data_IF_118214910818
#
_entry.id   IF_118214910818
#
_cell.length_a   1.000
_cell.length_b   1.000
_cell.length_c   1.000
_cell.angle_alpha   90.00
_cell.angle_beta   90.00
_cell.angle_gamma   90.00
#
_symmetry.space_group_name_H-M   'P 1'
#
loop_
_entity.id
_entity.type
_entity.pdbx_description
1 polymer ?
#
# COMPACT_ATOMS: atom_id res chain seq x y z
N UNK A 1 4.12 63.52 59.81
CA UNK A 1 3.83 61.86 60.70
C UNK A 1 3.27 61.45 58.53
N UNK A 2 4.78 60.31 58.18
CA UNK A 2 4.54 59.80 56.79
C UNK A 2 4.28 58.60 56.67
N UNK A 3 3.12 58.73 55.85
CA UNK A 3 2.53 57.00 55.38
C UNK A 3 3.29 57.07 54.07
N UNK A 4 3.72 55.73 54.40
CA UNK A 4 4.99 55.13 52.60
C UNK A 4 3.49 53.97 52.16
N UNK A 5 3.51 54.46 51.24
CA UNK A 5 2.52 54.12 50.01
C UNK A 5 3.49 52.51 49.43
N UNK A 6 2.83 51.13 49.89
CA UNK A 6 3.37 50.12 48.84
C UNK A 6 3.27 49.72 47.61
N UNK A 7 3.44 50.15 46.82
CA UNK A 7 3.74 50.03 45.08
C UNK A 7 3.47 48.00 45.19
N UNK A 8 2.81 47.64 44.56
CA UNK A 8 2.46 45.58 44.33
C UNK A 8 2.61 46.22 42.96
N UNK A 9 3.75 45.71 42.66
CA UNK A 9 4.22 45.43 40.87
C UNK A 9 3.58 43.95 40.78
N UNK A 10 2.10 44.03 40.25
CA UNK A 10 1.79 42.91 39.44
C UNK A 10 2.41 42.44 38.25
N UNK A 11 2.89 41.23 38.85
CA UNK A 11 3.99 40.49 37.87
C UNK A 11 2.66 39.74 36.78
N UNK A 12 2.23 39.98 35.60
CA UNK A 12 1.15 39.42 34.64
C UNK A 12 2.24 37.86 34.07
N UNK A 13 1.73 36.86 34.77
CA UNK A 13 2.48 35.81 33.91
C UNK A 13 1.51 35.70 32.97
N UNK A 14 1.95 36.04 31.48
CA UNK A 14 1.32 35.42 29.89
C UNK A 14 1.80 34.09 29.92
N UNK A 15 0.31 32.98 30.41
CA UNK A 15 0.34 31.49 29.78
C UNK A 15 0.19 32.22 27.97
N UNK A 16 1.36 31.59 27.59
CA UNK A 16 1.57 30.98 26.27
C UNK A 16 0.65 29.50 25.98
N UNK A 17 -0.63 29.19 26.10
CA UNK A 17 -0.93 27.85 25.60
C UNK A 17 -0.64 27.78 23.96
N UNK A 18 0.30 26.65 23.42
CA UNK A 18 0.81 26.10 22.96
C UNK A 18 -0.28 25.49 22.45
N UNK A 19 -1.46 25.71 21.58
CA UNK A 19 -2.10 24.61 21.32
C UNK A 19 -1.82 23.74 19.61
N UNK A 20 -1.74 22.72 20.44
CA UNK A 20 -0.81 21.30 19.94
C UNK A 20 -2.19 20.82 18.61
N UNK A 21 -2.51 21.63 17.92
CA UNK A 21 -3.57 21.04 16.56
C UNK A 21 -3.08 19.40 16.46
N UNK A 22 -3.70 18.30 16.80
CA UNK A 22 -3.92 17.41 16.60
C UNK A 22 -4.07 17.43 14.82
N UNK A 23 -3.05 17.20 13.75
CA UNK A 23 -3.19 17.23 12.74
C UNK A 23 -4.06 15.57 11.96
N UNK A 24 -5.18 15.81 12.09
CA UNK A 24 -5.92 14.35 11.72
C UNK A 24 -4.85 13.53 10.33
N UNK A 25 -4.31 12.69 9.97
CA UNK A 25 -4.11 12.05 8.91
C UNK A 25 -4.78 12.13 7.95
N UNK A 26 -4.50 12.86 6.70
CA UNK A 26 -5.35 12.60 5.78
C UNK A 26 -5.48 11.08 4.71
N UNK A 27 -6.13 11.38 4.06
CA UNK A 27 -6.64 10.07 2.72
C UNK A 27 -6.16 10.62 1.69
N UNK A 28 -5.60 9.26 1.06
CA UNK A 28 -4.85 9.17 -0.28
C UNK A 28 -5.73 7.99 -1.01
N UNK A 29 -6.32 8.13 -2.37
CA UNK A 29 -6.77 7.15 -3.27
C UNK A 29 -6.00 6.52 -3.66
N UNK A 30 -4.65 6.88 -4.03
CA UNK A 30 -3.27 5.84 -4.66
C UNK A 30 -3.00 4.99 -3.05
N UNK A 31 -2.73 5.72 -2.19
CA UNK A 31 -1.90 4.88 -1.18
C UNK A 31 -3.08 3.87 -0.59
N UNK A 32 -4.32 4.00 -0.47
CA UNK A 32 -4.97 2.94 0.02
C UNK A 32 -5.02 1.75 -1.33
N UNK A 33 -5.69 2.14 -2.24
CA UNK A 33 -5.57 1.07 -3.43
C UNK A 33 -3.80 0.44 -4.02
N UNK A 34 -2.93 1.16 -3.53
CA UNK A 34 -1.52 0.59 -3.76
C UNK A 34 -1.21 -0.38 -2.88
N UNK A 35 -1.50 -0.25 -1.15
CA UNK A 35 -1.38 -0.69 -0.12
C UNK A 35 -2.39 -2.30 -0.58
N UNK A 36 -3.70 -1.95 -0.56
CA UNK A 36 -4.99 -3.21 -0.59
C UNK A 36 -4.13 -3.99 -1.64
N UNK A 37 -3.69 -3.47 -3.19
CA UNK A 37 -3.15 -4.21 -3.77
C UNK A 37 -2.14 -5.47 -3.40
N UNK A 38 -1.27 -4.31 -2.48
CA UNK A 38 0.16 -4.85 -3.09
C UNK A 38 0.09 -5.98 -1.58
N UNK A 39 -1.00 -5.79 -0.40
CA UNK A 39 -1.21 -7.22 0.34
C UNK A 39 -1.74 -8.09 -0.27
N UNK A 40 -2.73 -7.98 -1.46
CA UNK A 40 -3.11 -8.80 -1.81
C UNK A 40 -2.07 -9.93 -2.75
N UNK A 41 -0.80 -9.06 -2.96
CA UNK A 41 -0.06 -9.85 -3.84
C UNK A 41 0.55 -10.81 -3.24
N UNK A 42 0.73 -10.03 -1.90
CA UNK A 42 1.82 -11.07 -0.91
C UNK A 42 0.92 -12.10 -0.20
N UNK A 43 -0.88 -11.50 0.14
CA UNK A 43 -1.13 -13.06 0.89
C UNK A 43 -1.52 -13.83 -0.48
N UNK A 44 -1.46 -13.67 -2.05
CA UNK A 44 -2.10 -14.53 -2.44
C UNK A 44 -1.08 -15.64 -3.54
N UNK A 45 0.27 -14.40 -3.52
CA UNK A 45 1.61 -15.39 -3.68
C UNK A 45 1.98 -16.29 -2.40
N UNK A 46 1.76 -16.08 -1.27
CA UNK A 46 2.20 -17.00 -0.31
C UNK A 46 1.00 -18.47 -0.51
N UNK A 47 0.10 -18.28 -0.86
CA UNK A 47 -1.02 -19.39 -0.95
C UNK A 47 -0.75 -20.45 -2.11
N UNK A 48 -0.40 -19.11 -3.43
CA UNK A 48 0.26 -20.01 -4.59
C UNK A 48 1.61 -21.21 -4.38
N UNK A 49 2.74 -20.47 -3.40
CA UNK A 49 3.80 -21.63 -2.67
C UNK A 49 3.12 -22.43 -2.69
N UNK A 50 2.32 -22.29 -1.61
CA UNK A 50 1.94 -23.68 -0.95
C UNK A 50 0.57 -24.30 -1.26
N UNK A 51 0.25 -24.21 -2.03
CA UNK A 51 -0.85 -24.91 -2.82
C UNK A 51 -0.72 -25.56 -4.30
N UNK A 52 0.10 -24.44 -5.23
CA UNK A 52 0.72 -24.88 -6.44
C UNK A 52 1.90 -25.90 -6.92
N UNK A 53 1.49 -27.26 -7.74
CA UNK A 53 2.63 -27.88 -7.82
C UNK A 53 3.77 -27.62 -9.43
N UNK A 54 3.02 -26.58 -9.87
CA UNK A 54 4.00 -26.04 -10.99
C UNK A 54 5.27 -25.31 -10.66
N UNK A 55 6.22 -25.52 -10.99
CA UNK A 55 7.24 -25.17 -10.85
C UNK A 55 7.66 -23.43 -11.02
N UNK A 56 7.26 -22.79 -12.03
CA UNK A 56 7.00 -21.42 -13.05
C UNK A 56 6.32 -20.84 -11.85
N UNK A 57 5.15 -21.54 -11.68
CA UNK A 57 4.15 -20.43 -10.66
C UNK A 57 4.27 -20.03 -9.14
N UNK A 58 5.24 -21.05 -8.13
CA UNK A 58 5.94 -21.05 -7.26
C UNK A 58 7.42 -20.07 -7.37
N UNK A 59 7.87 -20.52 -8.29
CA UNK A 59 8.91 -19.43 -8.73
C UNK A 59 8.44 -17.87 -8.82
N UNK A 60 7.20 -17.39 -9.48
CA UNK A 60 6.51 -16.00 -9.67
C UNK A 60 5.94 -15.74 -8.70
N UNK A 61 5.28 -17.01 -8.09
CA UNK A 61 4.88 -16.41 -6.49
C UNK A 61 5.66 -15.66 -5.85
N UNK A 62 7.03 -16.63 -5.54
CA UNK A 62 8.33 -15.82 -4.81
C UNK A 62 8.62 -14.48 -4.95
N UNK A 63 8.62 -14.18 -6.21
CA UNK A 63 8.97 -12.94 -6.75
C UNK A 63 8.02 -12.05 -6.56
N UNK A 64 6.86 -12.08 -6.67
CA UNK A 64 5.74 -11.26 -6.12
C UNK A 64 5.62 -10.92 -4.66
N UNK A 65 5.98 -11.47 -3.70
CA UNK A 65 6.20 -11.74 -2.45
C UNK A 65 7.30 -10.57 -1.72
N UNK A 66 8.54 -11.25 -2.59
CA UNK A 66 9.81 -10.39 -2.32
C UNK A 66 9.24 -8.93 -3.02
N UNK A 67 9.29 -8.73 -4.12
CA UNK A 67 8.76 -7.10 -4.49
C UNK A 67 8.13 -6.72 -4.18
N UNK A 68 6.39 -7.09 -3.53
CA UNK A 68 5.39 -6.31 -3.01
C UNK A 68 5.70 -6.38 -1.85
N UNK A 69 6.41 -7.04 -0.64
CA UNK A 69 6.59 -6.51 0.36
C UNK A 69 7.64 -5.15 0.65
N UNK A 70 8.58 -5.06 -0.65
CA UNK A 70 9.45 -4.07 -0.41
C UNK A 70 9.05 -3.04 -0.93
N UNK A 71 7.79 -3.25 -1.73
CA UNK A 71 7.38 -1.96 -2.41
C UNK A 71 5.97 -1.21 -1.49
N UNK A 72 5.53 -2.22 -0.81
CA UNK A 72 4.19 -1.87 0.65
C UNK A 72 5.41 -0.79 1.50
N UNK A 73 6.15 -1.89 1.82
CA UNK A 73 7.25 -1.07 3.18
C UNK A 73 7.78 0.71 2.84
N UNK A 74 7.95 0.39 1.20
CA UNK A 74 8.09 1.89 0.73
C UNK A 74 7.24 2.96 0.75
N UNK A 75 6.17 2.54 0.45
CA UNK A 75 5.27 3.13 0.14
C UNK A 75 4.45 3.23 1.65
N UNK A 76 4.55 2.95 2.81
CA UNK A 76 4.42 2.80 4.32
C UNK A 76 5.09 3.89 4.76
N UNK A 77 6.33 4.00 4.17
CA UNK A 77 7.08 4.93 4.62
C UNK A 77 7.16 6.66 4.22
N UNK A 78 6.67 6.03 3.00
CA UNK A 78 6.35 7.65 2.18
C UNK A 78 5.33 8.04 3.24
N UNK A 79 3.80 7.19 3.48
CA UNK A 79 2.69 7.60 3.58
C UNK A 79 2.92 8.44 5.07
N UNK A 80 3.29 7.57 5.84
CA UNK A 80 4.14 8.36 7.37
C UNK A 80 4.89 9.90 7.08
N UNK A 81 5.74 9.90 6.00
CA UNK A 81 6.39 11.08 6.21
C UNK A 81 4.85 12.04 5.57
N UNK A 82 4.35 11.61 4.95
CA UNK A 82 3.42 12.85 4.44
C UNK A 82 2.28 12.95 5.62
N UNK A 83 1.96 12.43 6.45
CA UNK A 83 0.70 12.50 7.50
C UNK A 83 -0.27 11.62 6.26
N UNK A 84 -0.28 10.37 5.78
CA UNK A 84 -1.26 10.16 4.85
C UNK A 84 -2.09 8.48 5.56
N UNK A 85 -2.79 8.54 6.42
CA UNK A 85 -3.20 7.00 6.87
C UNK A 85 -2.96 6.04 5.67
N UNK A 86 -3.22 4.84 6.33
CA UNK A 86 -2.75 3.73 5.42
C UNK A 86 -3.60 2.55 6.24
N UNK A 87 -4.23 1.81 5.61
CA UNK A 87 -5.32 1.04 5.65
C UNK A 87 -4.94 -0.11 6.75
N UNK A 88 -5.49 -0.73 7.19
CA UNK A 88 -5.31 -1.67 8.60
C UNK A 88 -4.94 -3.07 7.64
N UNK A 89 -3.71 -3.92 7.75
CA UNK A 89 -3.91 -4.90 7.16
C UNK A 89 -4.08 -5.87 7.13
N UNK A 90 -4.74 -6.13 8.69
CA UNK A 90 -5.10 -7.07 9.19
C UNK A 90 -6.55 -7.11 8.80
N UNK A 91 -7.92 -6.26 8.50
CA UNK A 91 -8.89 -6.29 7.62
C UNK A 91 -8.80 -6.67 6.15
N UNK A 92 -7.53 -5.99 6.20
CA UNK A 92 -7.29 -6.04 4.17
C UNK A 92 -6.74 -7.39 4.02
N UNK A 93 -6.31 -8.26 4.92
CA UNK A 93 -6.32 -9.74 4.76
C UNK A 93 -6.88 -10.60 5.33
N UNK A 94 -7.86 -9.79 6.03
CA UNK A 94 -9.23 -10.93 6.51
C UNK A 94 -9.88 -10.97 4.51
N UNK A 95 -10.22 -9.31 4.12
CA UNK A 95 -11.12 -9.41 3.03
C UNK A 95 -10.48 -10.69 1.66
N UNK A 96 -9.13 -10.35 1.72
CA UNK A 96 -8.31 -11.08 0.69
C UNK A 96 -8.39 -12.67 0.96
N UNK A 97 -8.93 -13.24 1.97
CA UNK A 97 -9.15 -14.57 2.27
C UNK A 97 -10.51 -15.02 2.14
N UNK A 98 -11.42 -14.21 2.13
CA UNK A 98 -12.64 -14.40 2.29
C UNK A 98 -12.41 -14.35 0.45
N UNK A 99 -12.04 -13.37 -0.07
CA UNK A 99 -11.91 -13.70 -2.00
C UNK A 99 -11.49 -15.06 -2.06
N UNK A 100 -10.18 -15.15 -1.68
CA UNK A 100 -9.38 -16.55 -2.18
C UNK A 100 -10.73 -17.86 -1.92
N UNK A 101 -10.95 -17.85 -0.90
CA UNK A 101 -12.51 -18.96 -0.54
C UNK A 101 -13.29 -19.17 -1.43
N UNK A 102 -13.95 -17.87 -2.89
CA UNK A 102 -14.69 -18.33 -4.00
C UNK A 102 -13.89 -19.15 -5.17
N UNK A 103 -12.30 -19.26 -4.85
CA UNK A 103 -11.44 -19.66 -5.98
C UNK A 103 -11.61 -21.46 -5.50
N UNK A 104 -13.40 -22.03 -5.50
CA UNK A 104 -12.92 -23.26 -5.32
C UNK A 104 -13.20 -24.16 -6.34
N UNK A 105 -14.01 -24.02 -7.58
CA UNK A 105 -14.49 -24.45 -8.50
C UNK A 105 -13.72 -25.03 -9.30
N UNK A 106 -12.27 -23.91 -9.98
CA UNK A 106 -11.28 -24.27 -10.59
C UNK A 106 -10.06 -24.42 -10.55
N UNK A 107 -9.08 -25.41 -10.49
CA UNK A 107 -7.60 -25.62 -10.46
C UNK A 107 -6.97 -24.29 -9.30
N UNK A 108 -6.54 -24.51 -8.38
CA UNK A 108 -6.07 -23.04 -7.91
C UNK A 108 -5.19 -22.65 -8.78
N UNK A 109 -4.07 -22.85 -9.56
CA UNK A 109 -3.19 -22.35 -10.87
C UNK A 109 -4.19 -21.39 -11.25
N UNK A 110 -5.05 -22.43 -12.08
CA UNK A 110 -5.87 -21.24 -13.65
C UNK A 110 -6.21 -19.99 -12.44
N UNK A 111 -6.83 -20.08 -11.30
CA UNK A 111 -7.44 -19.04 -10.49
C UNK A 111 -6.53 -17.84 -10.30
N UNK A 112 -5.47 -18.52 -9.66
CA UNK A 112 -4.26 -17.66 -9.53
C UNK A 112 -3.51 -16.67 -10.71
N UNK A 113 -3.19 -17.57 -11.96
CA UNK A 113 -2.62 -16.55 -13.02
C UNK A 113 -3.47 -15.53 -13.43
N UNK A 114 -5.32 -16.10 -13.61
CA UNK A 114 -5.84 -15.05 -14.00
C UNK A 114 -6.06 -13.61 -13.39
N UNK A 115 -6.26 -13.95 -11.54
CA UNK A 115 -6.25 -13.15 -11.14
C UNK A 115 -4.87 -12.38 -11.08
N UNK A 116 -3.61 -12.51 -11.35
CA UNK A 116 -2.33 -12.02 -11.37
C UNK A 116 -2.40 -10.89 -12.52
N UNK A 117 -2.93 -11.39 -13.95
CA UNK A 117 -3.38 -10.24 -15.04
C UNK A 117 -4.14 -9.67 -14.30
N UNK A 118 -5.26 -10.07 -14.42
CA UNK A 118 -6.31 -8.87 -13.77
C UNK A 118 -5.78 -7.56 -13.18
N UNK A 119 -5.26 -7.97 -12.05
CA UNK A 119 -4.52 -6.95 -10.59
C UNK A 119 -3.25 -6.23 -11.23
N UNK A 120 -2.44 -7.07 -12.18
CA UNK A 120 -1.16 -6.18 -13.01
C UNK A 120 -1.90 -5.38 -13.53
N UNK A 121 -2.49 -5.29 -14.58
CA UNK A 121 -3.67 -4.89 -15.13
C UNK A 121 -3.49 -3.33 -14.34
N UNK A 122 -4.73 -3.44 -13.57
CA UNK A 122 -4.71 -2.33 -12.84
C UNK A 122 -3.75 -1.61 -12.17
N UNK A 123 -3.25 -2.41 -11.61
CA UNK A 123 -2.06 -1.77 -11.13
C UNK A 123 -0.97 -0.74 -12.03
N UNK A 124 -0.71 -1.25 -12.99
CA UNK A 124 -0.41 -0.21 -14.07
C UNK A 124 -0.74 0.54 -14.57
N UNK A 125 -2.23 0.42 -14.62
CA UNK A 125 -2.99 2.03 -14.63
C UNK A 125 -3.21 2.70 -13.60
N UNK A 126 -3.04 2.19 -12.36
CA UNK A 126 -3.36 3.21 -11.04
C UNK A 126 -2.19 3.74 -10.86
N UNK A 127 -0.70 3.22 -10.97
CA UNK A 127 0.85 4.13 -10.54
C UNK A 127 0.75 4.61 -12.18
N UNK A 128 0.57 4.58 -13.57
CA UNK A 128 0.38 5.35 -14.72
C UNK A 128 -0.13 6.58 -13.92
N UNK A 129 -0.93 6.57 -13.97
CA UNK A 129 -1.83 7.66 -13.09
C UNK A 129 -1.35 8.41 -12.18
N UNK A 130 -0.84 8.00 -11.11
CA UNK A 130 -0.10 8.68 -10.43
C UNK A 130 1.06 9.46 -10.70
N UNK A 131 1.86 8.68 -11.38
CA UNK A 131 3.56 9.10 -11.84
C UNK A 131 3.04 10.30 -13.05
N UNK A 132 2.02 10.54 -13.71
CA UNK A 132 1.55 11.32 -14.38
C UNK A 132 1.09 12.70 -13.52
N UNK A 133 0.04 12.90 -12.82
CA UNK A 133 -0.29 13.50 -12.47
C UNK A 133 -0.78 13.66 -10.99
N UNK A 134 0.25 13.31 -9.42
CA UNK A 134 0.20 13.28 -8.60
C UNK A 134 1.12 14.42 -8.48
N UNK A 135 0.42 15.76 -7.42
CA UNK A 135 1.53 16.52 -6.75
C UNK A 135 1.81 16.12 -5.87
N UNK A 136 1.68 15.14 -5.20
CA UNK A 136 2.57 14.50 -4.12
C UNK A 136 4.07 14.35 -4.73
N UNK A 137 4.94 14.82 -4.88
CA UNK A 137 6.52 14.36 -5.60
C UNK A 137 6.86 12.99 -5.09
N UNK A 138 6.99 12.89 -4.11
CA UNK A 138 7.31 11.37 -3.59
C UNK A 138 6.43 10.10 -4.05
N UNK A 139 5.19 10.34 -4.02
CA UNK A 139 4.23 9.57 -4.71
C UNK A 139 4.61 9.56 -6.00
N UNK A 140 4.79 10.42 -6.49
CA UNK A 140 4.99 10.69 -8.20
C UNK A 140 6.39 9.90 -8.29
N UNK A 141 7.15 10.18 -8.02
CA UNK A 141 8.35 9.06 -7.93
C UNK A 141 8.45 8.03 -7.65
N UNK A 142 7.54 7.72 -6.37
CA UNK A 142 7.57 6.10 -6.21
C UNK A 142 6.97 5.41 -7.44
N UNK A 143 5.53 6.01 -7.70
CA UNK A 143 4.74 5.09 -8.81
C UNK A 143 5.72 5.06 -9.89
N UNK A 144 6.29 6.14 -10.41
CA UNK A 144 7.27 6.68 -11.68
C UNK A 144 8.37 5.39 -11.56
N UNK A 145 9.39 4.63 -10.23
CA UNK A 145 10.18 4.02 -10.48
C UNK A 145 9.40 2.52 -10.04
N UNK A 146 8.39 2.18 -9.76
CA UNK A 146 8.01 0.89 -9.39
C UNK A 146 7.49 0.66 -10.81
N UNK A 147 6.99 0.83 -12.18
CA UNK A 147 6.39 0.98 -13.21
C UNK A 147 7.06 0.26 -14.04
N UNK A 148 8.57 0.03 -14.13
CA UNK A 148 8.96 -1.04 -15.10
C UNK A 148 8.75 -2.08 -14.35
N UNK A 149 8.89 -2.22 -12.90
CA UNK A 149 8.61 -3.63 -11.94
C UNK A 149 6.99 -4.41 -12.37
N UNK A 150 6.05 -3.96 -12.11
CA UNK A 150 4.56 -4.05 -12.36
C UNK A 150 4.32 -4.34 -14.04
N UNK A 151 4.73 -3.63 -14.93
CA UNK A 151 4.63 -3.96 -16.26
C UNK A 151 5.49 -5.25 -16.58
N UNK A 152 6.92 -5.60 -16.01
CA UNK A 152 7.21 -6.64 -16.30
C UNK A 152 6.82 -8.37 -15.70
N UNK A 153 6.36 -7.80 -14.15
CA UNK A 153 5.27 -8.70 -13.77
C UNK A 153 3.79 -8.93 -14.32
N UNK A 154 3.56 -8.15 -15.14
CA UNK A 154 2.08 -8.13 -15.70
C UNK A 154 2.87 -8.93 -17.21
N UNK A 155 3.90 -8.78 -17.84
CA UNK A 155 3.99 -9.54 -19.00
C UNK A 155 4.66 -11.40 -18.68
N UNK A 156 5.20 -11.59 -17.18
CA UNK A 156 5.36 -12.97 -16.70
C UNK A 156 4.32 -13.83 -16.25
N UNK A 157 2.92 -12.44 -15.84
CA UNK A 157 1.45 -13.22 -15.70
C UNK A 157 1.08 -13.83 -16.47
N UNK A 158 1.17 -12.42 -17.81
CA UNK A 158 0.83 -13.28 -19.32
C UNK A 158 0.79 -13.87 -19.68
N UNK A 159 2.38 -14.76 -19.40
CA UNK A 159 2.83 -15.72 -20.31
C UNK A 159 2.55 -17.41 -19.31
N UNK A 160 2.17 -16.99 -17.69
CA UNK A 160 1.94 -18.04 -16.76
C UNK A 160 0.26 -18.36 -17.43
N UNK A 161 -0.63 -17.41 -17.83
CA UNK A 161 -1.77 -17.30 -17.91
C UNK A 161 -2.13 -18.33 -19.16
N UNK A 162 -1.23 -17.54 -20.17
CA UNK A 162 -1.19 -18.75 -21.51
C UNK A 162 -1.14 -20.73 -21.46
N UNK A 163 -0.22 -20.46 -20.60
CA UNK A 163 -0.29 -21.93 -20.04
C UNK A 163 -1.25 -22.79 -18.65
N UNK A 164 -1.49 -21.74 -18.04
CA UNK A 164 -1.95 -22.58 -16.62
C UNK A 164 -3.91 -22.02 -16.73
N UNK A 165 -4.09 -21.02 -17.40
CA UNK A 165 -5.25 -19.72 -17.29
C UNK A 165 -6.32 -20.44 -18.35
N UNK A 166 -6.52 -22.18 -18.90
CA UNK A 166 -6.92 -22.51 -19.26
C UNK A 166 -7.95 -23.80 -18.52
#
# INVERSE_FOLDING_TARGET
>A
MSNPFLKFAGVALLASMVSFHAQAASFDDFVDAATEGGIAEVVTSNLAMEKSQSADIKQFAQQMVTDHTKANQKLGDIARKLDISVPDEAALTDKIKKMILEWRDESFDKSYVNNQVDAHEKAVELFKKEAASSDKAELKAFASDALPTLQHHLEQAKALQAKHGK
#
